data_IF_441888599689
#
_entry.id   IF_441888599689
#
_cell.length_a   1.000
_cell.length_b   1.000
_cell.length_c   1.000
_cell.angle_alpha   90.00
_cell.angle_beta   90.00
_cell.angle_gamma   90.00
#
_symmetry.space_group_name_H-M   'P 1'
#
loop_
_entity.id
_entity.type
_entity.pdbx_description
1 polymer ?
#
# COMPACT_ATOMS: atom_id res chain seq x y z
N UNK A 1 -8.34 4.84 5.60
CA UNK A 1 -7.30 4.98 5.27
C UNK A 1 -6.86 6.60 3.84
N UNK A 2 -6.01 7.15 4.28
CA UNK A 2 -5.51 8.46 3.55
C UNK A 2 -4.96 8.44 2.24
N UNK A 3 -5.09 8.21 0.85
CA UNK A 3 -4.31 8.46 0.17
C UNK A 3 -3.60 9.64 -0.42
N UNK A 4 -2.46 9.84 -0.57
CA UNK A 4 -1.79 10.71 -1.08
C UNK A 4 -1.01 10.65 -2.02
N UNK A 5 -0.96 11.76 -2.72
CA UNK A 5 0.16 11.81 -4.28
C UNK A 5 1.66 11.39 -3.95
N UNK A 6 2.18 11.53 -4.88
CA UNK A 6 3.84 10.41 -4.85
C UNK A 6 3.62 9.16 -3.32
N UNK A 7 2.62 9.35 -2.81
CA UNK A 7 2.74 7.84 -1.89
C UNK A 7 3.22 5.98 -2.69
N UNK A 8 4.37 5.50 -2.53
CA UNK A 8 4.79 4.15 -3.07
C UNK A 8 4.01 2.85 -2.17
N UNK A 9 3.23 2.30 -2.57
CA UNK A 9 3.04 0.90 -2.08
C UNK A 9 3.75 -0.39 -2.71
N UNK A 10 4.09 -1.28 -2.34
CA UNK A 10 4.83 -2.58 -2.66
C UNK A 10 3.33 -3.83 -3.12
N UNK A 11 3.59 -4.11 -3.87
CA UNK A 11 2.39 -5.34 -4.17
C UNK A 11 2.87 -6.25 -4.99
N UNK A 12 3.76 -7.33 -3.90
CA UNK A 12 4.52 -8.73 -4.44
C UNK A 12 5.93 -8.13 -4.81
N UNK A 13 5.78 -8.43 -6.51
CA UNK A 13 7.02 -7.99 -6.84
C UNK A 13 7.45 -6.44 -7.63
N UNK A 14 6.37 -5.97 -7.39
CA UNK A 14 6.05 -4.44 -8.14
C UNK A 14 5.48 -2.95 -7.30
N UNK A 15 5.72 -2.16 -7.61
CA UNK A 15 5.77 -0.76 -6.46
C UNK A 15 4.67 0.02 -7.62
N UNK A 16 3.51 0.22 -6.68
CA UNK A 16 2.77 1.31 -7.15
C UNK A 16 2.36 2.72 -6.72
N UNK A 17 3.17 3.85 -7.40
CA UNK A 17 2.97 5.10 -7.33
C UNK A 17 2.27 5.86 -7.60
N UNK A 18 1.13 6.40 -6.72
CA UNK A 18 0.24 6.97 -6.94
C UNK A 18 0.74 8.87 -7.15
N UNK A 19 0.21 8.85 -8.33
CA UNK A 19 0.88 10.11 -9.11
C UNK A 19 -0.51 11.23 -9.11
N UNK A 20 -1.44 10.53 -9.12
CA UNK A 20 -2.93 11.99 -8.73
C UNK A 20 -3.98 11.31 -8.63
N UNK A 21 -4.81 12.18 -7.45
CA UNK A 21 -5.82 11.49 -6.82
C UNK A 21 -7.01 12.22 -7.39
N UNK A 22 -8.17 11.86 -8.13
CA UNK A 22 -9.22 12.67 -8.32
C UNK A 22 -10.21 12.25 -7.32
N UNK A 23 -11.69 12.68 -7.68
CA UNK A 23 -12.73 12.56 -6.71
C UNK A 23 -13.29 11.13 -6.47
N UNK A 24 -13.21 10.17 -7.16
CA UNK A 24 -13.56 8.51 -7.23
C UNK A 24 -12.35 7.78 -8.10
N UNK A 25 -11.72 8.40 -8.66
CA UNK A 25 -10.56 7.63 -9.34
C UNK A 25 -8.95 7.99 -8.68
N UNK A 26 -8.11 7.18 -9.01
CA UNK A 26 -7.08 7.14 -8.15
C UNK A 26 -5.84 6.53 -9.59
N UNK A 27 -5.07 8.00 -10.06
CA UNK A 27 -4.10 7.56 -11.25
C UNK A 27 -2.62 6.90 -10.34
N UNK A 28 -2.21 5.98 -10.57
CA UNK A 28 -0.98 5.21 -10.09
C UNK A 28 0.00 4.71 -11.35
N UNK A 29 1.14 4.38 -11.15
CA UNK A 29 2.66 4.05 -12.04
C UNK A 29 2.72 2.88 -11.10
N UNK A 30 2.82 1.69 -12.18
CA UNK A 30 3.42 0.01 -11.53
C UNK A 30 5.04 0.60 -12.28
N UNK A 31 5.38 -0.03 -11.96
CA UNK A 31 7.25 -0.29 -11.81
C UNK A 31 7.66 -1.50 -10.91
N UNK A 32 8.74 -1.68 -11.59
CA UNK A 32 9.34 -3.21 -10.95
C UNK A 32 10.66 -2.66 -9.89
N UNK A 33 10.86 -1.12 -9.76
CA UNK A 33 12.01 -0.70 -9.15
C UNK A 33 10.90 0.76 -8.23
N UNK A 34 11.37 1.16 -7.56
CA UNK A 34 10.60 2.46 -6.35
C UNK A 34 11.68 3.58 -7.35
N UNK A 35 13.01 3.44 -7.46
CA UNK A 35 14.00 4.13 -8.75
C UNK A 35 13.39 4.85 -10.40
N UNK A 36 12.62 3.20 -10.79
CA UNK A 36 12.65 3.35 -12.20
C UNK A 36 11.84 4.56 -12.60
N UNK A 37 11.69 5.93 -13.06
CA UNK A 37 10.97 6.34 -13.74
C UNK A 37 10.24 5.58 -14.88
N UNK A 38 10.13 4.73 -15.58
CA UNK A 38 9.63 3.72 -16.36
C UNK A 38 8.46 2.72 -15.79
N UNK A 39 7.78 2.98 -16.16
CA UNK A 39 6.23 2.30 -15.47
C UNK A 39 5.11 2.27 -16.36
N UNK A 40 3.82 1.83 -16.19
CA UNK A 40 2.68 1.78 -16.95
C UNK A 40 2.07 2.67 -15.86
N UNK A 41 1.60 3.09 -16.78
CA UNK A 41 0.40 4.46 -16.12
C UNK A 41 -1.51 3.76 -15.95
N UNK A 42 -1.78 3.59 -14.96
CA UNK A 42 -3.13 3.11 -14.56
C UNK A 42 -4.34 3.79 -13.81
N UNK A 43 -5.12 4.02 -14.26
CA UNK A 43 -6.62 5.02 -13.88
C UNK A 43 -7.32 3.60 -13.06
N UNK A 44 -7.49 3.77 -11.81
CA UNK A 44 -8.31 3.24 -11.72
C UNK A 44 -9.35 3.55 -10.53
N UNK A 45 -10.55 3.28 -9.84
CA UNK A 45 -11.31 3.62 -9.28
C UNK A 45 -10.95 3.23 -7.46
N UNK A 46 -11.53 4.27 -6.52
CA UNK A 46 -10.67 4.39 -5.22
C UNK A 46 -11.46 2.70 -4.50
N UNK A 47 -12.68 2.42 -5.18
CA UNK A 47 -13.05 1.28 -4.65
C UNK A 47 -11.73 0.16 -5.37
N UNK A 48 -11.70 -0.19 -6.72
CA UNK A 48 -10.53 -0.85 -6.92
C UNK A 48 -9.06 -1.13 -6.58
N UNK A 49 -8.57 0.48 -6.48
CA UNK A 49 -7.44 0.75 -5.71
C UNK A 49 -7.27 -0.03 -3.97
N UNK A 50 -8.47 0.78 -3.35
CA UNK A 50 -8.44 -0.48 -1.80
C UNK A 50 -8.68 -1.52 -2.28
N UNK A 51 -8.91 -2.32 -3.12
CA UNK A 51 -8.65 -3.50 -3.43
C UNK A 51 -7.18 -4.75 -3.51
N UNK A 52 -6.74 -3.50 -4.19
CA UNK A 52 -5.11 -3.82 -4.64
C UNK A 52 -4.34 -3.40 -3.33
N UNK A 53 -4.84 -2.22 -2.77
CA UNK A 53 -4.23 -2.01 -1.29
C UNK A 53 -4.16 -3.45 0.02
N UNK A 54 -5.15 -4.32 -0.35
CA UNK A 54 -5.51 -5.05 0.59
C UNK A 54 -4.19 -6.45 0.48
N UNK A 55 -3.59 -6.76 -0.81
CA UNK A 55 -2.26 -7.22 -0.74
C UNK A 55 -0.67 -6.35 -1.14
N UNK A 56 -0.65 -5.13 -0.92
CA UNK A 56 -0.14 -4.02 -0.93
C UNK A 56 0.41 -3.59 0.49
N UNK A 57 1.82 -3.27 0.65
CA UNK A 57 2.24 -2.60 1.69
C UNK A 57 2.75 -1.71 1.13
N UNK A 58 2.46 -0.49 2.59
CA UNK A 58 2.91 0.92 2.11
C UNK A 58 4.32 1.06 2.21
N UNK A 59 5.11 1.95 1.51
CA UNK A 59 6.22 2.42 1.57
C UNK A 59 6.34 3.53 1.93
N UNK A 60 6.61 4.02 3.39
CA UNK A 60 6.78 5.11 3.90
C UNK A 60 8.50 5.52 3.98
N UNK A 61 9.20 6.04 3.98
CA UNK A 61 10.59 6.71 4.25
C UNK A 61 10.84 6.64 5.47
N UNK A 62 9.59 6.31 6.27
CA UNK A 62 10.37 6.70 7.89
C UNK A 62 9.29 6.27 8.62
N UNK A 63 9.42 5.76 9.90
CA UNK A 63 9.24 4.92 11.00
C UNK A 63 8.64 3.43 10.93
N UNK A 64 9.43 2.38 11.00
CA UNK A 64 8.96 1.63 12.25
C UNK A 64 8.23 0.45 11.29
N UNK A 65 8.51 -0.89 11.33
CA UNK A 65 7.90 -1.92 10.90
C UNK A 65 6.20 -2.04 11.69
N UNK A 66 5.44 -2.49 11.38
CA UNK A 66 4.06 -2.51 11.56
C UNK A 66 4.15 -3.86 12.64
N UNK A 67 3.95 -3.74 13.95
CA UNK A 67 4.26 -4.62 14.75
C UNK A 67 2.60 -5.52 14.17
N UNK A 68 3.31 -6.96 14.01
CA UNK A 68 2.01 -8.07 13.97
C UNK A 68 0.85 -7.67 14.75
N UNK A 69 -0.32 -7.21 13.94
CA UNK A 69 -1.52 -7.63 15.05
C UNK A 69 -1.96 -9.09 15.33
N UNK A 70 -0.77 -10.13 16.28
CA UNK A 70 -1.24 -11.24 17.13
C UNK A 70 -1.74 -11.24 18.04
N UNK A 71 -3.15 -10.93 18.71
CA UNK A 71 -3.60 -11.38 19.80
C UNK A 71 -5.08 -11.49 19.78
N UNK A 72 -5.53 -12.44 20.81
CA UNK A 72 -4.63 -13.40 21.11
C UNK A 72 -5.14 -14.46 21.73
N UNK A 73 -4.74 -15.64 22.44
CA UNK A 73 -6.48 -15.84 23.48
C UNK A 73 -4.97 -16.38 25.04
N UNK A 74 -5.22 -15.68 26.25
CA UNK A 74 -6.04 -16.28 27.27
C UNK A 74 -4.81 -17.96 28.24
N UNK A 75 -3.97 -17.56 28.80
CA UNK A 75 -4.12 -18.63 29.79
C UNK A 75 -3.65 -18.03 30.82
N UNK A 76 -4.46 -18.47 32.21
CA UNK A 76 -4.83 -17.99 33.73
C UNK A 76 -4.20 -18.89 33.95
N UNK A 77 -3.03 -19.38 33.82
CA UNK A 77 -2.87 -21.10 34.11
C UNK A 77 -2.00 -20.83 35.72
N UNK A 78 -2.83 -20.68 37.17
CA UNK A 78 -2.60 -20.91 38.16
C UNK A 78 -1.13 -22.31 38.28
N UNK A 79 -0.80 -21.66 39.35
CA UNK A 79 0.19 -22.10 40.67
C UNK A 79 0.20 -21.89 41.69
#
# INVERSE_FOLDING_TARGET
MRLQQNQIWKQGDRYLRIVSLERLSVDYKTMRSPTDKEGEHHHVTKKEFCRLLKDAVLLTPSASPPKEAGSPPSDCGRS
#
